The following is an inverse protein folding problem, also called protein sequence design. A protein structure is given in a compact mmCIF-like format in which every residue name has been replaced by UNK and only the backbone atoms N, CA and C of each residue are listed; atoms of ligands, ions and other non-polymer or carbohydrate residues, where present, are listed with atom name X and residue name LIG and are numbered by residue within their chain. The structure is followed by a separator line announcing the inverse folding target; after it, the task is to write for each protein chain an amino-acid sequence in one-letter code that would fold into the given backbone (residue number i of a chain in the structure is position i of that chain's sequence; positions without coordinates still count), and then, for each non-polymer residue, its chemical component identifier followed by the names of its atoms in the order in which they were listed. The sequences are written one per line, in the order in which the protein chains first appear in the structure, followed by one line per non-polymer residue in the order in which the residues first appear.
data_IF_347108554569
#
_entry.id   IF_347108554569
#
_cell.length_a   1.000
_cell.length_b   1.000
_cell.length_c   1.000
_cell.angle_alpha   90.00
_cell.angle_beta   90.00
_cell.angle_gamma   90.00
#
_symmetry.space_group_name_H-M   'P 1'
#
loop_
_entity.id
_entity.type
_entity.pdbx_description
1 polymer ?
#
# COMPACT_ATOMS: atom_id res chain seq x y z
N UNK A 1 8.83 -47.56 20.06
CA UNK A 1 8.26 -47.32 18.77
C UNK A 1 7.21 -47.60 18.38
N UNK A 2 6.30 -46.53 18.39
CA UNK A 2 4.85 -46.99 18.03
C UNK A 2 4.51 -45.74 17.95
N UNK A 3 4.57 -45.23 16.76
CA UNK A 3 3.51 -45.28 15.12
C UNK A 3 2.96 -44.14 15.21
N UNK A 4 3.92 -43.22 14.28
CA UNK A 4 3.09 -41.80 13.98
C UNK A 4 2.09 -42.39 13.16
N UNK A 5 0.98 -41.95 12.91
CA UNK A 5 0.20 -41.73 12.78
C UNK A 5 -0.02 -40.87 11.19
N UNK A 6 0.71 -41.32 10.31
CA UNK A 6 0.57 -40.55 8.73
C UNK A 6 -0.71 -40.20 8.67
N UNK A 7 -1.15 -38.51 8.86
CA UNK A 7 -2.51 -38.29 8.23
C UNK A 7 -2.91 -38.26 6.82
N UNK A 8 -3.19 -39.38 6.59
CA UNK A 8 -3.56 -39.65 5.44
C UNK A 8 -4.26 -38.50 4.10
N UNK A 9 -3.61 -38.91 2.92
CA UNK A 9 -3.86 -37.60 1.85
C UNK A 9 -5.10 -38.15 1.38
N UNK A 10 -6.35 -37.68 2.04
CA UNK A 10 -7.89 -37.83 1.71
C UNK A 10 -8.88 -37.30 3.04
N UNK A 11 -8.64 -36.54 3.60
CA UNK A 11 -9.91 -36.15 4.83
C UNK A 11 -10.02 -34.88 4.86
N UNK A 12 -9.37 -33.53 3.22
CA UNK A 12 -10.03 -32.55 3.14
C UNK A 12 -9.36 -31.34 4.17
N UNK A 13 -8.26 -31.77 5.43
CA UNK A 13 -7.62 -31.23 6.08
C UNK A 13 -6.48 -30.88 5.01
N UNK A 14 -5.93 -29.41 5.99
CA UNK A 14 -4.81 -28.74 4.65
C UNK A 14 -3.64 -29.20 5.10
N UNK A 15 -2.82 -29.49 4.26
CA UNK A 15 -1.73 -29.92 4.03
C UNK A 15 -0.46 -29.31 5.04
N UNK A 16 0.78 -29.48 5.09
CA UNK A 16 1.41 -29.60 5.49
C UNK A 16 1.76 -27.85 4.76
N UNK A 17 1.64 -28.34 3.33
CA UNK A 17 1.78 -27.02 2.63
C UNK A 17 1.09 -25.84 2.30
N UNK A 18 -0.28 -26.53 2.42
CA UNK A 18 -1.61 -25.99 2.74
C UNK A 18 -1.45 -24.94 4.09
N UNK A 19 -1.22 -25.20 5.28
CA UNK A 19 -0.89 -24.74 6.07
C UNK A 19 0.51 -23.49 5.94
N UNK A 20 1.16 -23.69 5.54
CA UNK A 20 2.67 -22.69 5.35
C UNK A 20 2.07 -22.24 4.13
N UNK A 21 1.26 -22.22 3.34
CA UNK A 21 0.61 -20.89 2.30
C UNK A 21 -0.60 -20.25 3.03
N UNK A 22 -0.87 -20.66 4.02
CA UNK A 22 -2.03 -20.43 4.87
C UNK A 22 -1.21 -19.01 5.74
N UNK A 23 -0.17 -19.57 6.40
CA UNK A 23 0.26 -18.88 7.25
C UNK A 23 0.90 -17.71 6.52
N UNK A 24 1.54 -18.01 5.23
CA UNK A 24 2.27 -17.19 4.48
C UNK A 24 1.08 -15.76 4.56
N UNK A 25 -0.24 -16.57 3.78
CA UNK A 25 -0.96 -15.12 3.18
C UNK A 25 -1.50 -14.67 4.37
N UNK A 26 -1.60 -15.02 5.82
CA UNK A 26 -1.91 -14.26 7.12
C UNK A 26 -0.98 -13.63 7.68
N UNK A 27 0.44 -14.07 7.56
CA UNK A 27 1.53 -13.06 8.28
C UNK A 27 2.42 -12.52 7.35
N UNK A 28 1.86 -12.20 5.88
CA UNK A 28 2.64 -11.17 4.96
C UNK A 28 2.52 -9.38 5.05
N UNK A 29 3.53 -8.95 5.03
CA UNK A 29 3.89 -7.81 5.79
C UNK A 29 3.39 -6.97 4.41
N UNK A 30 2.09 -6.23 4.24
CA UNK A 30 1.44 -5.60 3.35
C UNK A 30 2.19 -4.35 3.71
N UNK A 31 2.70 -3.93 2.06
CA UNK A 31 3.41 -2.52 2.20
C UNK A 31 2.17 -2.00 0.41
N UNK A 32 2.18 -0.71 0.94
CA UNK A 32 1.29 0.29 -0.13
C UNK A 32 2.08 0.20 -1.62
N UNK A 33 1.53 -0.73 -2.58
CA UNK A 33 1.93 0.01 -3.98
C UNK A 33 0.72 0.49 -4.60
N UNK A 34 0.84 1.44 -5.50
CA UNK A 34 0.46 2.25 -6.61
C UNK A 34 0.94 2.34 -7.91
N UNK A 35 0.09 1.68 -9.39
CA UNK A 35 0.59 2.18 -10.52
C UNK A 35 0.23 3.58 -10.64
N UNK A 36 0.53 3.94 -11.98
CA UNK A 36 -0.01 5.46 -12.56
C UNK A 36 -1.24 4.93 -12.65
N UNK A 37 -2.14 3.70 -13.36
CA UNK A 37 -3.29 3.60 -13.98
C UNK A 37 -4.36 3.44 -12.26
N UNK A 38 -3.59 2.45 -11.61
CA UNK A 38 -4.13 2.41 -10.31
C UNK A 38 -4.58 4.09 -9.34
N UNK A 39 -3.30 4.78 -9.35
CA UNK A 39 -3.83 6.21 -8.84
C UNK A 39 -4.68 6.47 -9.50
N UNK A 40 -4.91 6.83 -10.79
CA UNK A 40 -5.92 7.45 -11.68
C UNK A 40 -7.20 7.03 -11.04
N UNK A 41 -7.85 5.73 -10.79
CA UNK A 41 -8.91 4.47 -10.44
C UNK A 41 -8.89 5.29 -9.03
N UNK A 42 -7.67 5.53 -8.11
CA UNK A 42 -7.91 5.68 -6.64
C UNK A 42 -8.43 7.24 -6.93
N UNK A 43 -7.77 8.25 -7.40
CA UNK A 43 -8.41 9.55 -7.09
C UNK A 43 -10.15 9.50 -8.06
N UNK A 44 -10.66 8.86 -8.13
CA UNK A 44 -12.08 8.92 -8.99
C UNK A 44 -12.69 8.68 -7.95
N UNK A 45 -12.60 7.67 -6.76
CA UNK A 45 -13.37 6.89 -5.94
C UNK A 45 -13.78 8.13 -4.53
N UNK A 46 -15.23 8.51 -4.72
CA UNK A 46 -15.29 9.32 -3.76
C UNK A 46 -14.84 9.08 -2.28
N UNK A 47 -14.52 10.38 -1.36
CA UNK A 47 -14.03 9.64 0.09
C UNK A 47 -14.58 9.56 1.01
N UNK A 48 -16.19 10.09 1.34
CA UNK A 48 -16.98 9.66 2.29
C UNK A 48 -18.31 9.05 1.85
N UNK A 49 -18.16 8.25 0.66
CA UNK A 49 -19.64 7.72 0.48
C UNK A 49 -18.99 6.43 -0.97
N UNK A 50 -19.59 5.49 -0.92
CA UNK A 50 -19.58 4.34 -1.73
C UNK A 50 -19.96 4.63 -3.42
N UNK A 51 -19.07 4.54 -4.13
CA UNK A 51 -19.46 4.96 -5.91
C UNK A 51 -19.88 3.13 -6.43
N UNK A 52 -20.96 3.68 -7.44
CA UNK A 52 -21.43 2.79 -8.54
C UNK A 52 -20.12 2.72 -9.38
N UNK A 53 -19.37 1.61 -9.65
CA UNK A 53 -18.22 1.63 -10.68
C UNK A 53 -18.18 2.12 -12.17
N UNK A 54 -20.14 1.79 -12.60
CA UNK A 54 -20.06 2.33 -14.13
C UNK A 54 -20.27 3.56 -14.00
N UNK A 55 -21.23 4.19 -13.30
CA UNK A 55 -21.77 5.35 -12.93
C UNK A 55 -20.92 6.63 -12.53
N UNK A 56 -20.54 6.32 -11.59
CA UNK A 56 -19.71 7.21 -10.86
C UNK A 56 -18.09 7.20 -10.56
N UNK A 57 -17.46 6.31 -11.56
CA UNK A 57 -16.23 5.92 -12.20
C UNK A 57 -15.99 5.92 -13.45
N UNK A 58 -16.61 4.88 -14.31
CA UNK A 58 -15.89 4.78 -15.48
C UNK A 58 -16.80 5.96 -16.66
N UNK A 59 -17.94 5.82 -16.78
CA UNK A 59 -18.41 6.85 -17.51
C UNK A 59 -17.85 8.02 -17.59
N UNK A 60 -18.09 8.87 -16.15
CA UNK A 60 -17.64 10.22 -16.36
C UNK A 60 -15.96 10.17 -16.82
N UNK A 61 -15.05 9.10 -15.98
CA UNK A 61 -13.74 9.72 -15.98
C UNK A 61 -12.36 8.53 -17.22
N UNK A 62 -13.42 7.59 -18.04
CA UNK A 62 -12.75 7.01 -18.44
C UNK A 62 -13.12 6.15 -19.62
N UNK A 63 -12.84 6.08 -21.01
CA UNK A 63 -13.61 5.44 -22.19
C UNK A 63 -13.81 4.09 -21.87
N UNK A 64 -15.36 3.67 -22.59
CA UNK A 64 -15.29 2.42 -22.35
C UNK A 64 -14.26 1.41 -22.87
N UNK A 65 -13.35 1.59 -23.54
CA UNK A 65 -12.62 0.75 -24.08
C UNK A 65 -11.41 0.48 -22.80
N UNK A 66 -11.29 1.28 -21.67
CA UNK A 66 -10.63 1.13 -20.45
C UNK A 66 -11.81 0.66 -19.61
N UNK A 67 -12.55 -0.46 -19.77
CA UNK A 67 -13.57 -0.02 -18.80
C UNK A 67 -12.80 -1.49 -18.10
N UNK A 68 -12.54 -2.53 -19.14
CA UNK A 68 -11.71 -3.89 -18.32
C UNK A 68 -10.73 -3.88 -17.24
N UNK A 69 -9.25 -2.59 -17.81
CA UNK A 69 -8.75 -2.53 -17.25
C UNK A 69 -9.00 -1.46 -15.84
N UNK A 70 -10.14 -0.12 -15.77
CA UNK A 70 -10.40 -0.08 -14.08
C UNK A 70 -10.56 -1.51 -13.83
N UNK A 71 -11.84 -2.46 -13.90
CA UNK A 71 -12.08 -3.30 -13.22
C UNK A 71 -10.64 -4.40 -12.31
N UNK A 72 -9.90 -4.10 -13.35
CA UNK A 72 -8.68 -5.29 -12.85
C UNK A 72 -7.83 -4.00 -12.15
N UNK A 73 -7.90 -2.83 -12.32
CA UNK A 73 -7.45 -1.79 -11.25
C UNK A 73 -8.03 -1.88 -10.25
N UNK A 74 -9.48 -1.77 -10.06
CA UNK A 74 -10.09 -2.12 -8.93
C UNK A 74 -10.00 -3.37 -7.86
N UNK A 75 -10.18 -4.61 -8.59
CA UNK A 75 -9.90 -5.37 -8.07
C UNK A 75 -8.53 -5.60 -7.30
N UNK A 76 -7.56 -5.37 -7.75
CA UNK A 76 -5.82 -5.32 -7.57
C UNK A 76 -5.72 -4.18 -6.06
N UNK A 77 -6.98 -3.29 -6.42
CA UNK A 77 -6.79 -1.94 -5.14
C UNK A 77 -7.50 -3.10 -4.02
N UNK A 78 -8.43 -3.47 -3.53
CA UNK A 78 -9.47 -4.59 -3.08
C UNK A 78 -8.14 -5.30 -2.60
N UNK A 79 -7.74 -6.27 -3.59
CA UNK A 79 -6.55 -7.06 -3.20
C UNK A 79 -5.38 -6.62 -2.20
N UNK A 80 -5.07 -5.70 -2.13
CA UNK A 80 -3.94 -4.66 -1.67
C UNK A 80 -4.71 -4.47 -0.28
N UNK A 81 -5.96 -4.13 0.32
CA UNK A 81 -6.55 -3.77 1.28
C UNK A 81 -7.03 -2.20 1.31
N UNK A 82 -6.72 -1.72 -0.09
CA UNK A 82 -6.88 -0.06 -0.13
C UNK A 82 -8.88 -0.06 -0.25
N UNK A 83 -9.02 -0.37 -1.06
CA UNK A 83 -10.85 -0.62 -1.31
C UNK A 83 -11.70 -0.94 -1.03
N UNK A 84 -12.82 -1.53 -0.92
CA UNK A 84 -13.84 -2.65 -0.99
C UNK A 84 -14.59 -2.39 -1.63
N UNK A 85 -14.08 -3.97 -2.21
CA UNK A 85 -15.50 -3.90 -3.71
C UNK A 85 -16.62 -4.86 -3.25
N UNK A 86 -17.50 -4.63 -3.25
CA UNK A 86 -19.19 -4.63 -3.14
C UNK A 86 -19.84 -5.65 -4.15
N UNK A 87 -20.53 -6.69 -3.64
CA UNK A 87 -20.50 -7.57 -5.25
C UNK A 87 -21.92 -6.95 -5.71
N UNK A 88 -23.09 -5.89 -5.26
CA UNK A 88 -23.23 -4.90 -6.16
C UNK A 88 -22.93 -4.07 -7.02
N UNK A 89 -21.44 -4.08 -7.30
CA UNK A 89 -20.85 -3.44 -7.99
C UNK A 89 -20.64 -1.94 -7.34
N UNK A 90 -20.68 -1.76 -6.10
CA UNK A 90 -20.35 -0.70 -5.58
C UNK A 90 -18.48 -0.84 -4.81
N UNK A 91 -17.98 0.18 -4.72
CA UNK A 91 -16.36 0.29 -4.20
C UNK A 91 -16.63 1.30 -3.23
N UNK A 92 -15.80 1.08 -1.97
CA UNK A 92 -15.32 2.37 -0.80
C UNK A 92 -14.00 2.23 -0.60
N UNK A 93 -13.45 3.34 0.11
CA UNK A 93 -12.31 3.26 0.81
C UNK A 93 -12.17 2.61 1.58
N UNK A 94 -11.33 1.99 2.19
CA UNK A 94 -10.93 1.15 3.33
C UNK A 94 -10.25 2.57 4.79
N UNK A 95 -9.23 2.36 5.24
CA UNK A 95 -9.02 3.78 6.14
C UNK A 95 -7.91 3.65 5.54
N UNK A 96 -6.92 2.12 5.59
CA UNK A 96 -5.64 2.47 5.00
C UNK A 96 -5.57 3.26 3.31
N UNK A 97 -6.61 3.33 2.75
CA UNK A 97 -6.84 3.56 1.86
C UNK A 97 -7.20 5.27 1.53
N UNK A 98 -8.25 5.75 2.23
CA UNK A 98 -8.41 7.01 2.84
C UNK A 98 -7.03 8.06 3.09
N UNK A 99 -6.10 7.00 3.80
CA UNK A 99 -4.75 7.54 4.05
C UNK A 99 -4.02 8.12 3.04
N UNK A 100 -3.83 6.74 1.77
CA UNK A 100 -3.08 6.82 0.52
C UNK A 100 -3.37 8.09 -0.02
N UNK A 101 -5.02 8.05 -0.51
CA UNK A 101 -5.89 8.86 -1.17
C UNK A 101 -5.45 10.55 -1.02
N UNK A 102 -5.49 10.92 0.49
CA UNK A 102 -5.15 11.69 0.52
C UNK A 102 -3.20 11.99 0.32
N UNK A 103 -2.75 11.30 0.56
CA UNK A 103 -1.39 11.16 0.45
C UNK A 103 -0.95 11.78 -0.94
N UNK A 104 -2.07 11.18 -1.84
CA UNK A 104 -1.38 11.01 -3.39
C UNK A 104 -2.53 12.33 -4.01
N UNK A 105 -3.18 13.20 -3.59
CA UNK A 105 -3.64 14.01 -4.09
C UNK A 105 -3.09 14.67 -4.76
N UNK A 106 -1.83 15.29 -4.09
CA UNK A 106 -1.29 16.08 -4.39
C UNK A 106 0.15 15.67 -6.03
N UNK A 107 -0.20 14.26 -6.02
CA UNK A 107 1.13 13.50 -6.82
C UNK A 107 0.19 13.59 -8.27
N UNK A 108 1.25 14.33 -9.35
CA UNK A 108 0.78 14.39 -10.84
C UNK A 108 0.57 13.30 -11.07
N UNK A 109 0.13 13.10 -12.13
CA UNK A 109 -0.06 11.90 -13.13
C UNK A 109 1.20 11.56 -14.07
N UNK A 110 1.10 10.26 -14.81
CA UNK A 110 2.45 10.03 -15.66
C UNK A 110 3.50 9.12 -14.76
N UNK A 111 3.74 9.25 -13.54
CA UNK A 111 4.23 8.92 -12.79
C UNK A 111 4.11 6.88 -12.69
N UNK A 112 4.91 6.01 -13.50
CA UNK A 112 4.73 4.92 -13.48
C UNK A 112 4.25 3.69 -11.93
N UNK A 113 5.17 4.57 -10.95
CA UNK A 113 4.93 3.95 -9.59
C UNK A 113 4.47 4.82 -8.56
N UNK A 114 4.13 5.33 -8.86
CA UNK A 114 3.93 6.66 -7.58
C UNK A 114 4.12 6.36 -5.89
N UNK A 115 3.78 5.05 -5.72
CA UNK A 115 4.23 4.66 -4.45
C UNK A 115 4.32 3.54 -4.67
N UNK A 116 5.83 3.44 -3.81
CA UNK A 116 6.18 1.81 -3.87
C UNK A 116 6.75 1.33 -2.50
N UNK A 117 6.98 0.13 -2.41
CA UNK A 117 7.74 -0.15 -1.07
C UNK A 117 8.99 0.10 -0.29
N UNK A 118 10.07 0.20 -1.84
CA UNK A 118 11.32 1.52 -1.27
C UNK A 118 10.89 3.12 -1.35
N UNK A 119 9.91 3.47 -1.22
CA UNK A 119 9.88 4.80 -0.65
C UNK A 119 8.86 4.62 0.86
N UNK A 120 8.13 3.76 0.67
CA UNK A 120 8.07 3.41 2.32
C UNK A 120 9.22 3.11 2.99
N UNK A 121 10.11 2.31 2.73
CA UNK A 121 11.40 2.05 3.60
C UNK A 121 12.13 3.89 3.57
N UNK A 122 12.30 4.29 3.06
CA UNK A 122 13.28 5.32 2.71
C UNK A 122 11.71 6.73 3.75
N UNK A 123 10.66 6.09 3.56
CA UNK A 123 9.87 7.01 4.42
C UNK A 123 10.00 6.55 6.04
N UNK A 124 10.22 5.62 6.60
CA UNK A 124 10.35 4.77 7.68
C UNK A 124 11.97 5.54 8.19
N UNK A 125 13.31 5.15 7.56
CA UNK A 125 14.43 5.60 7.94
C UNK A 125 14.28 7.18 7.83
N UNK A 126 13.53 7.95 7.27
CA UNK A 126 13.80 9.79 7.46
C UNK A 126 12.72 9.74 9.01
N UNK A 127 11.98 9.03 9.41
CA UNK A 127 11.21 9.31 10.27
C UNK A 127 12.05 8.81 11.55
N UNK A 128 12.67 7.93 11.85
CA UNK A 128 13.58 7.21 12.73
C UNK A 128 14.84 8.14 13.07
N UNK A 129 15.41 8.93 12.08
CA UNK A 129 16.83 9.50 12.16
C UNK A 129 16.45 11.22 11.76
N UNK A 130 15.32 11.95 11.75
CA UNK A 130 14.49 12.85 11.18
C UNK A 130 14.20 13.39 12.71
N UNK A 131 13.99 14.64 12.40
CA UNK A 131 13.18 15.67 14.31
C UNK A 131 11.53 15.46 13.35
N UNK A 132 10.73 15.33 14.22
CA UNK A 132 9.54 15.34 13.75
C UNK A 132 9.14 17.10 14.00
N UNK A 133 8.76 18.06 13.25
CA UNK A 133 8.52 19.45 13.32
C UNK A 133 6.80 19.11 13.23
N UNK A 134 6.40 19.40 14.59
CA UNK A 134 4.83 19.25 15.03
C UNK A 134 3.58 19.98 14.81
N UNK A 135 4.15 21.28 14.11
CA UNK A 135 3.40 22.24 14.13
C UNK A 135 3.06 22.14 12.64
N UNK A 136 4.03 22.07 11.64
CA UNK A 136 4.17 21.74 9.87
C UNK A 136 3.12 20.10 9.71
N UNK A 137 3.56 19.02 10.34
CA UNK A 137 3.33 17.85 10.64
C UNK A 137 4.14 17.26 9.41
N UNK A 138 5.85 18.25 9.43
CA UNK A 138 6.55 17.40 8.43
C UNK A 138 7.99 17.24 9.61
N UNK A 139 8.89 16.32 8.76
CA UNK A 139 9.99 15.56 9.19
C UNK A 139 11.20 16.22 8.91
N UNK A 140 11.65 17.15 9.38
CA UNK A 140 13.32 17.74 9.14
C UNK A 140 14.34 16.60 8.76
N UNK A 141 15.37 17.04 8.20
CA UNK A 141 16.17 16.00 7.71
C UNK A 141 17.54 17.04 7.48
N UNK A 142 18.63 16.54 8.49
CA UNK A 142 19.95 17.14 9.02
C UNK A 142 20.53 16.46 7.49
N UNK A 143 21.82 17.18 6.95
CA UNK A 143 22.14 16.82 5.98
C UNK A 143 23.08 15.57 6.21
N UNK A 144 23.69 15.57 7.19
CA UNK A 144 24.56 14.50 7.74
C UNK A 144 23.79 12.77 7.97
N UNK A 145 22.46 12.96 7.92
CA UNK A 145 21.69 11.82 8.13
C UNK A 145 21.15 11.63 7.01
N UNK A 146 21.46 11.62 5.76
CA UNK A 146 21.12 11.17 4.39
C UNK A 146 21.98 10.17 4.50
N UNK A 147 23.56 9.71 4.77
CA UNK A 147 23.84 8.89 4.60
C UNK A 147 23.28 7.66 5.60
N UNK A 148 22.69 7.79 6.59
CA UNK A 148 22.15 6.78 7.34
C UNK A 148 21.25 6.30 7.22
N UNK A 149 20.25 7.30 6.82
CA UNK A 149 18.98 6.85 6.16
C UNK A 149 18.65 6.19 5.26
N UNK A 150 20.10 6.14 4.12
CA UNK A 150 19.96 5.21 2.85
C UNK A 150 20.39 4.12 3.25
N UNK A 151 21.51 3.65 4.65
CA UNK A 151 21.83 2.47 5.10
C UNK A 151 20.50 1.65 5.47
N UNK A 152 19.93 2.50 6.62
CA UNK A 152 18.02 1.54 6.86
C UNK A 152 17.61 1.72 6.18
N UNK A 153 17.18 2.75 5.03
CA UNK A 153 16.80 2.10 4.01
C UNK A 153 16.96 0.73 3.12
N UNK A 154 18.11 0.16 3.26
CA UNK A 154 19.10 -0.49 2.58
C UNK A 154 18.95 -0.66 0.80
N UNK A 155 19.63 0.62 0.75
CA UNK A 155 19.11 0.92 -1.19
C UNK A 155 21.01 0.50 -1.17
N UNK A 156 20.75 0.28 -2.63
CA UNK A 156 21.76 0.95 -3.59
C UNK A 156 22.10 2.26 -4.00
N UNK A 157 23.15 3.21 -3.92
CA UNK A 157 23.17 4.52 -4.32
C UNK A 157 21.83 5.04 -5.69
N UNK A 158 22.28 4.02 -7.01
CA UNK A 158 20.96 4.20 -8.11
C UNK A 158 19.69 4.33 -7.24
N UNK A 159 19.35 3.49 -6.63
CA UNK A 159 17.82 2.81 -6.12
C UNK A 159 17.54 3.84 -5.68
N UNK A 160 18.43 4.07 -4.49
CA UNK A 160 17.92 5.77 -3.81
C UNK A 160 17.61 6.73 -4.33
N UNK A 161 18.60 7.01 -5.05
CA UNK A 161 18.69 8.56 -6.15
C UNK A 161 17.31 8.16 -6.61
N UNK A 162 17.08 7.30 -7.35
CA UNK A 162 16.16 7.44 -8.36
C UNK A 162 14.89 7.20 -7.38
N UNK A 163 14.48 6.52 -6.08
CA UNK A 163 13.71 6.47 -5.49
C UNK A 163 13.21 8.40 -4.64
N UNK A 164 14.06 9.00 -4.63
CA UNK A 164 14.12 10.36 -4.41
C UNK A 164 13.39 11.48 -5.44
N UNK A 165 14.14 10.90 -6.29
CA UNK A 165 13.43 11.86 -7.68
C UNK A 165 11.73 11.51 -7.80
N UNK A 166 11.61 10.42 -7.62
CA UNK A 166 10.01 10.22 -7.37
C UNK A 166 9.49 10.52 -6.20
N UNK A 167 10.14 10.53 -5.21
CA UNK A 167 9.19 11.30 -4.05
C UNK A 167 9.14 12.79 -3.86
N UNK A 168 10.40 13.27 -4.86
CA UNK A 168 10.54 14.58 -4.92
C UNK A 168 8.84 15.46 -6.02
N UNK A 169 9.04 14.64 -7.13
CA UNK A 169 7.96 14.18 -8.34
C UNK A 169 6.62 14.25 -7.55
N UNK A 170 6.38 13.37 -6.80
CA UNK A 170 5.34 12.83 -6.16
C UNK A 170 4.69 13.74 -4.77
N UNK A 171 5.54 14.57 -4.83
CA UNK A 171 5.25 15.64 -3.66
C UNK A 171 5.06 14.97 -1.73
N UNK A 172 6.15 14.08 -1.76
CA UNK A 172 6.17 13.29 -0.66
C UNK A 172 7.16 13.86 0.29
N UNK A 173 8.42 14.39 -0.67
CA UNK A 173 9.26 14.99 -0.35
C UNK A 173 9.84 16.23 -0.52
N UNK A 174 10.27 17.23 0.32
CA UNK A 174 11.00 18.49 -0.23
C UNK A 174 12.38 18.27 -0.55
N UNK A 175 13.01 19.41 -0.13
CA UNK A 175 14.48 19.79 -0.31
C UNK A 175 15.00 18.45 0.78
N UNK A 176 14.67 19.35 2.34
CA UNK A 176 15.32 19.20 3.74
C UNK A 176 14.22 18.28 4.37
N UNK A 177 12.83 18.11 4.10
CA UNK A 177 11.83 17.36 4.84
C UNK A 177 11.24 17.12 4.36
N UNK A 178 10.42 15.67 4.76
CA UNK A 178 9.23 14.79 4.39
C UNK A 178 7.50 15.70 4.89
N UNK A 179 7.12 15.69 3.78
CA UNK A 179 5.97 16.29 3.85
C UNK A 179 5.09 15.43 4.82
N UNK A 180 3.56 16.00 5.34
CA UNK A 180 2.47 15.47 5.76
C UNK A 180 1.98 13.78 4.77
N UNK A 181 2.14 14.10 3.56
CA UNK A 181 1.83 12.63 2.49
C UNK A 181 2.64 11.76 2.67
N UNK A 182 4.04 11.88 3.01
CA UNK A 182 5.04 11.07 3.14
C UNK A 182 4.14 10.36 4.42
N UNK A 183 4.39 11.00 5.68
CA UNK A 183 3.34 10.34 6.62
C UNK A 183 2.56 9.93 6.67
N UNK A 184 1.04 10.20 5.84
CA UNK A 184 0.03 9.26 5.82
C UNK A 184 0.35 8.09 5.27
N UNK A 185 1.32 7.80 4.22
CA UNK A 185 1.57 6.88 3.45
C UNK A 185 2.06 6.06 4.77
N UNK A 186 3.20 5.89 5.44
CA UNK A 186 3.65 5.13 6.57
C UNK A 186 2.77 4.89 7.49
N UNK A 187 1.88 5.28 8.00
CA UNK A 187 0.59 5.58 8.79
C UNK A 187 -0.22 4.40 8.05
N UNK A 188 -0.51 4.22 6.40
CA UNK A 188 -1.43 3.62 6.07
C UNK A 188 -0.59 2.69 6.37
N UNK A 189 0.55 2.20 6.02
CA UNK A 189 1.47 0.89 5.92
C UNK A 189 1.36 0.30 7.06
N UNK A 190 1.23 1.24 8.04
CA UNK A 190 1.21 0.63 9.41
C UNK A 190 -0.14 -0.40 9.73
N UNK A 191 -1.16 0.52 9.07
CA UNK A 191 -2.44 0.11 9.61
C UNK A 191 -2.86 -1.37 8.52
N UNK A 192 -2.50 -1.25 7.37
CA UNK A 192 -2.38 -2.45 6.75
C UNK A 192 -1.48 -3.49 7.02
N UNK A 193 -0.43 -3.78 7.73
CA UNK A 193 -0.01 -4.75 8.65
C UNK A 193 -0.51 -4.82 10.09
N UNK A 194 -1.04 -3.78 9.98
CA UNK A 194 -1.93 -4.52 12.05
C UNK A 194 -3.10 -4.97 11.49
N UNK A 195 -3.85 -5.11 9.96
CA UNK A 195 -4.89 -5.94 9.86
C UNK A 195 -4.96 -7.12 9.15
N UNK A 196 -3.68 -7.80 9.92
CA UNK A 196 -3.09 -9.52 10.43
C UNK A 196 -4.83 -10.28 10.23
N UNK A 197 -4.89 -10.59 9.64
CA UNK A 197 -6.15 -11.44 9.03
C UNK A 197 -5.88 -12.37 10.51
N UNK A 198 -6.63 -12.77 11.60
CA UNK A 198 -6.15 -13.95 12.51
C UNK A 198 -7.30 -14.97 12.05
N UNK A 199 -6.08 -16.06 11.63
CA UNK A 199 -7.09 -17.24 11.44
C UNK A 199 -7.11 -17.73 12.77
N UNK A 200 -8.08 -17.88 13.18
CA UNK A 200 -8.44 -18.71 14.24
C UNK A 200 -8.11 -20.13 13.88
N UNK A 201 -6.76 -21.18 14.32
CA UNK A 201 -6.84 -22.49 13.77
C UNK A 201 -8.10 -22.76 15.27
N UNK A 202 -9.65 -23.29 13.99
CA UNK A 202 -10.03 -24.53 14.08
C UNK A 202 -9.67 -25.68 14.59
N UNK A 203 -9.52 -25.52 15.91
CA UNK A 203 -9.14 -27.14 16.73
C UNK A 203 -10.37 -28.28 16.07
N UNK A 204 -9.75 -29.68 15.28
CA UNK A 204 -10.71 -30.40 15.25
C UNK A 204 -9.94 -31.77 15.68
#
# INVERSE_FOLDING_TARGET
MKGEEAITTGQGAPTASGRFYARMATHINRVPHLTAFELRVLKCIPYLRGAFIEEDIIKPYFKEKEREDVYLALEKLDAKGIVNLETCGVVTLTEPGKLIKRATAGTPEGIANPVNPFIIRIIKAIKEVGSLYVKEQRVRIEPENWKEIKKLAGLTDEEFEKELTIMKQAKFLGQNSLFESGLLLLKAAELMKAEERVWEEIDV
#
